data_IF_012194670911
#
_entry.id   IF_012194670911
#
_cell.length_a   1.000
_cell.length_b   1.000
_cell.length_c   1.000
_cell.angle_alpha   90.00
_cell.angle_beta   90.00
_cell.angle_gamma   90.00
#
_symmetry.space_group_name_H-M   'P 1'
#
loop_
_entity.id
_entity.type
_entity.pdbx_description
1 polymer ?
#
# COMPACT_ATOMS: atom_id res chain seq x y z
N UNK A 1 51.67 -63.93 -30.37
CA UNK A 1 51.34 -63.92 -29.67
C UNK A 1 50.47 -62.78 -29.23
N UNK A 2 49.71 -63.29 -28.24
CA UNK A 2 48.44 -62.58 -27.71
C UNK A 2 48.47 -61.67 -26.80
N UNK A 3 48.06 -60.92 -25.84
CA UNK A 3 47.81 -60.00 -25.02
C UNK A 3 48.31 -58.56 -24.92
N UNK A 4 47.85 -57.49 -24.75
CA UNK A 4 46.62 -56.99 -23.86
C UNK A 4 45.94 -55.61 -24.18
N UNK A 5 44.91 -55.61 -24.24
CA UNK A 5 44.15 -54.66 -22.99
C UNK A 5 44.48 -53.64 -22.42
N UNK A 6 43.54 -52.49 -22.04
CA UNK A 6 43.65 -50.93 -21.24
C UNK A 6 45.19 -50.30 -22.02
N UNK A 7 45.25 -49.17 -22.06
CA UNK A 7 44.17 -47.98 -21.20
C UNK A 7 44.56 -47.00 -21.91
N UNK A 8 42.93 -46.45 -22.11
CA UNK A 8 42.45 -45.22 -23.00
C UNK A 8 41.02 -44.34 -22.25
N UNK A 9 40.33 -44.85 -21.76
CA UNK A 9 38.84 -44.66 -21.39
C UNK A 9 39.36 -43.67 -20.23
N UNK A 10 38.30 -42.91 -20.64
CA UNK A 10 38.76 -41.41 -19.44
C UNK A 10 39.50 -40.30 -20.33
N UNK A 11 39.51 -39.54 -21.03
CA UNK A 11 39.31 -38.25 -21.67
C UNK A 11 38.34 -37.98 -22.52
N UNK A 12 37.84 -36.93 -22.15
CA UNK A 12 36.35 -35.91 -22.50
C UNK A 12 35.23 -36.37 -22.84
N UNK A 13 34.52 -36.93 -21.75
CA UNK A 13 32.97 -35.96 -21.51
C UNK A 13 32.90 -35.36 -20.43
N UNK A 14 33.84 -34.75 -19.46
CA UNK A 14 32.67 -33.41 -18.69
C UNK A 14 31.65 -33.07 -19.66
N UNK A 15 31.18 -32.89 -19.78
CA UNK A 15 29.31 -32.39 -19.50
C UNK A 15 29.59 -31.50 -18.78
N UNK A 16 30.15 -30.17 -19.28
CA UNK A 16 29.38 -28.95 -18.60
C UNK A 16 27.65 -29.15 -18.37
N UNK A 17 27.65 -29.73 -17.26
CA UNK A 17 26.75 -29.43 -16.63
C UNK A 17 26.83 -27.91 -15.39
N UNK A 18 26.49 -26.91 -16.38
CA UNK A 18 26.95 -25.80 -16.32
C UNK A 18 26.21 -25.41 -14.99
N UNK A 19 26.36 -25.03 -13.79
CA UNK A 19 25.74 -25.04 -12.38
C UNK A 19 24.70 -23.73 -13.08
N UNK A 20 23.71 -24.16 -13.06
CA UNK A 20 22.20 -23.15 -13.55
C UNK A 20 22.34 -22.50 -12.01
N UNK A 21 22.68 -21.85 -11.83
CA UNK A 21 22.69 -21.08 -10.33
C UNK A 21 21.32 -20.79 -10.64
N UNK A 22 20.63 -20.90 -9.95
CA UNK A 22 19.22 -20.39 -9.45
C UNK A 22 19.16 -19.16 -8.87
N UNK A 23 19.59 -18.43 -9.79
CA UNK A 23 19.03 -17.17 -9.40
C UNK A 23 17.79 -16.56 -9.43
N UNK A 24 17.28 -17.24 -8.09
CA UNK A 24 15.59 -16.68 -8.23
C UNK A 24 15.31 -15.40 -8.72
N UNK A 25 14.67 -15.36 -10.08
CA UNK A 25 14.31 -14.40 -10.60
C UNK A 25 13.40 -13.49 -9.25
N UNK A 26 13.97 -12.56 -9.26
CA UNK A 26 12.96 -11.27 -8.12
C UNK A 26 11.81 -11.62 -9.29
N UNK A 27 11.35 -11.52 -7.77
CA UNK A 27 9.50 -11.65 -8.19
C UNK A 27 8.60 -10.04 -8.86
N UNK A 28 8.53 -10.31 -9.99
CA UNK A 28 7.98 -9.55 -11.11
C UNK A 28 7.26 -8.55 -9.97
N UNK A 29 7.25 -7.00 -9.88
CA UNK A 29 6.53 -6.10 -8.85
C UNK A 29 5.49 -5.68 -9.76
N UNK A 30 5.42 -5.99 -10.83
CA UNK A 30 4.24 -5.69 -12.19
C UNK A 30 2.87 -6.25 -11.19
N UNK A 31 2.80 -7.65 -10.80
CA UNK A 31 1.98 -7.47 -10.39
C UNK A 31 1.04 -7.42 -8.50
N UNK A 32 1.92 -6.32 -8.10
CA UNK A 32 1.94 -5.64 -6.71
C UNK A 32 1.82 -3.77 -7.84
N UNK A 33 1.69 -3.59 -8.88
CA UNK A 33 1.27 -2.07 -9.10
C UNK A 33 0.56 -1.32 -8.57
N UNK A 34 -0.70 -2.10 -8.15
CA UNK A 34 -2.19 -1.51 -7.25
C UNK A 34 -1.76 -1.68 -6.05
N UNK A 35 -1.02 -2.36 -5.36
CA UNK A 35 -0.79 -2.32 -3.98
C UNK A 35 -1.12 -1.13 -3.31
N UNK A 36 -1.90 -0.78 -2.27
CA UNK A 36 -1.60 0.28 -1.69
C UNK A 36 -2.05 1.56 -2.72
N UNK A 37 -2.65 1.59 -3.71
CA UNK A 37 -2.82 3.02 -4.08
C UNK A 37 -3.89 2.98 -3.72
N UNK A 38 -4.54 2.67 -2.92
CA UNK A 38 -6.09 3.21 -1.92
C UNK A 38 -5.38 3.39 -0.50
N UNK A 39 -4.40 3.91 -0.39
CA UNK A 39 -4.43 3.71 0.97
C UNK A 39 -3.53 5.55 1.05
N UNK A 40 -3.61 6.40 1.85
CA UNK A 40 -3.11 7.36 1.97
C UNK A 40 -1.82 7.31 3.32
N UNK A 41 -0.61 6.83 2.51
CA UNK A 41 0.60 6.76 2.95
C UNK A 41 1.99 6.85 2.46
N UNK A 42 3.07 7.12 3.10
CA UNK A 42 4.35 7.68 2.42
C UNK A 42 4.29 8.86 1.60
N UNK A 43 4.79 8.76 0.53
CA UNK A 43 5.52 9.63 -0.44
C UNK A 43 4.13 9.90 -0.35
N UNK A 44 2.74 9.26 -0.87
CA UNK A 44 1.34 9.98 -1.40
C UNK A 44 1.10 11.08 -0.22
N UNK A 45 1.17 10.42 1.27
CA UNK A 45 0.85 11.56 2.11
C UNK A 45 1.66 13.09 2.17
N UNK A 46 3.25 12.78 1.71
CA UNK A 46 4.09 13.94 1.96
C UNK A 46 3.59 14.97 0.54
N UNK A 47 3.08 14.08 -0.34
CA UNK A 47 2.82 14.88 -1.86
C UNK A 47 1.48 16.19 -0.98
N UNK A 48 0.36 15.79 -0.60
CA UNK A 48 -0.86 16.15 -0.28
C UNK A 48 -0.75 17.07 1.07
N UNK A 49 0.03 16.48 1.89
CA UNK A 49 0.62 17.46 3.11
C UNK A 49 1.32 18.74 2.93
N UNK A 50 1.86 18.30 2.21
CA UNK A 50 3.25 19.78 1.62
C UNK A 50 2.30 20.75 1.01
N UNK A 51 1.02 20.50 0.50
CA UNK A 51 0.11 21.61 -0.02
C UNK A 51 -0.51 22.24 1.33
N UNK A 52 -1.12 21.48 2.08
CA UNK A 52 -1.34 22.11 3.42
C UNK A 52 -0.67 22.82 4.57
N UNK A 53 0.93 22.52 4.13
CA UNK A 53 1.62 23.13 5.07
C UNK A 53 2.64 22.24 6.11
N UNK A 54 2.02 20.78 5.91
CA UNK A 54 2.65 19.73 6.85
C UNK A 54 3.49 18.89 5.50
N UNK A 55 4.34 18.39 6.83
CA UNK A 55 4.88 16.98 6.07
C UNK A 55 4.41 15.69 6.81
N UNK A 56 5.24 14.55 6.12
CA UNK A 56 4.96 13.01 6.11
C UNK A 56 5.38 12.91 7.83
N UNK A 57 6.67 13.55 7.99
CA UNK A 57 6.72 13.41 9.93
C UNK A 57 5.50 13.68 10.66
N UNK A 58 4.68 14.39 10.59
CA UNK A 58 3.88 14.62 11.48
C UNK A 58 2.95 13.32 11.32
N UNK A 59 2.79 12.74 10.53
CA UNK A 59 2.10 11.12 10.65
C UNK A 59 3.06 10.42 11.80
N UNK A 60 4.48 10.64 11.90
CA UNK A 60 4.86 9.66 12.43
C UNK A 60 5.04 10.00 14.23
N UNK A 61 4.53 11.36 14.52
CA UNK A 61 4.17 11.51 15.73
C UNK A 61 2.47 11.70 16.53
N UNK A 62 2.15 10.73 17.17
CA UNK A 62 0.91 10.64 17.65
C UNK A 62 0.19 11.48 18.16
N UNK A 63 0.92 12.61 18.62
CA UNK A 63 0.24 13.94 19.21
C UNK A 63 -0.25 14.69 17.86
N UNK A 64 0.11 14.38 16.42
CA UNK A 64 -0.48 14.98 15.40
C UNK A 64 -1.90 15.27 16.04
N UNK A 65 -2.97 14.22 16.61
CA UNK A 65 -4.33 14.49 16.28
C UNK A 65 -4.95 15.90 17.47
N UNK A 66 -4.21 15.86 18.23
CA UNK A 66 -4.25 17.04 19.03
C UNK A 66 -3.91 18.86 17.98
N UNK A 67 -2.95 18.61 17.37
CA UNK A 67 -2.21 20.02 16.78
C UNK A 67 -2.40 20.04 15.69
N UNK A 68 -2.49 19.15 14.83
CA UNK A 68 -2.46 19.33 13.02
C UNK A 68 -3.60 18.41 12.46
N UNK A 69 -4.83 18.08 13.17
CA UNK A 69 -5.61 16.93 12.64
C UNK A 69 -6.62 17.68 11.54
N UNK A 70 -6.57 19.13 12.10
CA UNK A 70 -7.66 20.18 10.43
C UNK A 70 -6.33 20.13 9.68
N UNK A 71 -5.37 19.70 9.69
CA UNK A 71 -4.07 20.31 8.04
C UNK A 71 -3.99 18.79 7.99
N UNK A 72 -4.45 17.48 8.43
CA UNK A 72 -4.28 16.24 7.66
C UNK A 72 -5.36 15.92 7.31
N UNK A 73 -6.56 16.19 7.72
CA UNK A 73 -8.30 16.16 7.46
C UNK A 73 -7.91 16.97 6.27
N UNK A 74 -7.82 17.90 5.82
CA UNK A 74 -7.52 18.90 4.53
C UNK A 74 -6.92 17.74 3.34
N UNK A 75 -5.42 17.46 4.04
CA UNK A 75 -4.88 16.90 2.83
C UNK A 75 -5.15 15.23 2.90
N UNK A 76 -5.83 14.49 3.59
CA UNK A 76 -6.79 13.60 3.23
C UNK A 76 -7.78 13.45 2.58
N UNK A 77 -8.63 15.01 2.69
CA UNK A 77 -9.71 15.39 1.54
C UNK A 77 -9.46 15.46 0.35
N UNK A 78 -8.30 16.38 -0.08
CA UNK A 78 -7.99 16.62 -1.43
C UNK A 78 -7.87 15.45 -1.91
N UNK A 79 -6.67 14.08 -1.88
CA UNK A 79 -6.65 13.06 -1.99
C UNK A 79 -7.57 11.97 -2.22
N UNK A 80 -8.27 11.91 -1.12
CA UNK A 80 -9.83 11.33 -1.25
C UNK A 80 -10.58 11.92 -2.81
N UNK A 81 -10.79 12.91 -2.69
CA UNK A 81 -11.64 13.56 -4.15
C UNK A 81 -11.05 13.32 -5.29
N UNK A 82 -9.79 13.47 -5.21
CA UNK A 82 -8.89 13.09 -6.60
C UNK A 82 -8.87 11.47 -6.89
N UNK A 83 -8.97 10.78 -5.41
CA UNK A 83 -9.57 9.47 -6.19
C UNK A 83 -11.04 8.67 -5.93
N UNK A 84 -11.92 10.09 -6.47
CA UNK A 84 -13.41 10.03 -6.65
C UNK A 84 -14.18 10.23 -5.74
N UNK A 85 -13.67 9.68 -3.93
CA UNK A 85 -14.63 9.57 -2.63
C UNK A 85 -15.99 10.62 -3.11
N UNK A 86 -16.97 10.35 -2.13
CA UNK A 86 -17.95 11.43 -1.51
C UNK A 86 -18.28 10.83 -0.63
N UNK A 87 -17.33 9.88 0.32
CA UNK A 87 -18.36 9.44 1.64
C UNK A 87 -17.29 8.96 2.63
N UNK A 88 -17.08 9.68 3.75
CA UNK A 88 -15.94 9.26 4.36
C UNK A 88 -16.74 7.96 5.65
N UNK A 89 -16.12 7.36 6.29
CA UNK A 89 -16.17 6.76 7.55
C UNK A 89 -15.36 6.51 8.59
N UNK A 90 -15.61 6.28 9.79
CA UNK A 90 -14.97 5.87 11.00
C UNK A 90 -15.09 4.63 10.83
N UNK A 91 -13.84 3.83 10.03
CA UNK A 91 -14.08 2.54 9.89
C UNK A 91 -13.31 1.24 11.34
N UNK A 92 -14.34 0.79 11.92
CA UNK A 92 -13.71 0.54 13.08
C UNK A 92 -14.04 -1.42 13.31
N UNK A 93 -13.75 -1.77 14.01
CA UNK A 93 -14.25 -3.42 14.46
C UNK A 93 -15.06 -3.68 15.96
N UNK A 94 -16.42 -3.66 16.06
CA UNK A 94 -17.02 -3.56 17.21
C UNK A 94 -16.55 -4.86 18.14
N UNK A 95 -16.80 -4.85 19.64
CA UNK A 95 -17.19 -5.54 20.19
C UNK A 95 -18.16 -6.72 20.33
N UNK A 96 -19.33 -6.38 19.72
CA UNK A 96 -20.13 -7.20 19.28
C UNK A 96 -20.20 -7.75 18.36
N UNK A 97 -19.37 -7.14 17.08
CA UNK A 97 -19.22 -8.52 15.83
C UNK A 97 -18.38 -9.71 15.89
N UNK A 98 -18.73 -10.10 17.40
CA UNK A 98 -17.99 -11.28 18.15
C UNK A 98 -17.43 -12.38 17.55
N UNK A 99 -16.23 -12.74 16.76
CA UNK A 99 -15.72 -13.19 16.51
C UNK A 99 -15.29 -14.19 15.48
N UNK A 100 -16.63 -14.70 15.09
CA UNK A 100 -17.13 -15.99 14.29
C UNK A 100 -17.08 -15.84 12.76
N UNK A 101 -16.58 -14.32 12.31
CA UNK A 101 -16.20 -14.26 10.53
C UNK A 101 -15.53 -12.95 10.38
N UNK A 102 -14.69 -13.44 9.51
CA UNK A 102 -13.56 -12.42 8.98
C UNK A 102 -14.28 -11.08 8.39
N UNK A 103 -14.13 -10.05 8.33
CA UNK A 103 -15.16 -8.85 7.25
C UNK A 103 -16.25 -8.26 7.91
N UNK A 104 -16.94 -8.86 9.32
CA UNK A 104 -17.78 -7.67 10.01
C UNK A 104 -16.80 -6.36 10.15
N UNK A 105 -17.29 -5.20 9.76
CA UNK A 105 -16.68 -3.65 9.86
C UNK A 105 -18.21 -3.00 10.89
N UNK A 106 -17.77 -1.98 11.57
CA UNK A 106 -18.99 -0.87 12.14
C UNK A 106 -18.50 0.16 11.03
N UNK A 107 -19.61 0.68 10.43
CA UNK A 107 -19.52 1.52 9.49
C UNK A 107 -20.35 3.06 9.19
N UNK A 108 -20.93 4.15 9.46
CA UNK A 108 -21.72 4.95 8.94
C UNK A 108 -20.80 5.90 7.91
N UNK A 109 -21.87 6.20 6.94
CA UNK A 109 -21.36 6.51 5.58
C UNK A 109 -21.56 7.88 5.70
N UNK A 110 -21.04 8.98 5.70
CA UNK A 110 -21.31 10.30 5.87
C UNK A 110 -20.83 10.83 4.59
N UNK A 111 -21.62 11.90 3.73
CA UNK A 111 -21.45 12.47 3.01
C UNK A 111 -20.37 13.60 3.22
N UNK A 112 -19.42 14.02 2.45
CA UNK A 112 -18.59 14.81 1.98
C UNK A 112 -19.28 16.25 2.10
N UNK A 113 -20.50 16.65 2.60
CA UNK A 113 -21.01 17.90 1.67
C UNK A 113 -21.59 18.47 2.73
N UNK A 114 -21.56 19.94 2.71
CA UNK A 114 -22.51 20.91 3.61
C UNK A 114 -23.08 21.42 3.24
N UNK A 115 -24.44 22.93 3.85
CA UNK A 115 -24.85 23.85 3.38
C UNK A 115 -23.73 25.15 3.69
N UNK A 116 -23.46 25.76 3.00
CA UNK A 116 -22.87 27.34 3.13
C UNK A 116 -23.81 28.09 3.71
N UNK A 117 -23.46 28.98 4.55
CA UNK A 117 -24.21 30.81 4.82
C UNK A 117 -25.18 30.96 3.59
N UNK A 118 -25.05 30.70 2.26
CA UNK A 118 -26.43 31.14 1.49
C UNK A 118 -26.68 29.98 0.85
N UNK A 119 -26.54 28.67 1.49
CA UNK A 119 -27.74 27.82 1.35
C UNK A 119 -27.11 27.10 -0.07
N UNK A 120 -25.68 27.20 -0.58
CA UNK A 120 -25.18 26.65 -1.64
C UNK A 120 -24.31 25.12 -1.38
N UNK A 121 -24.39 24.16 -1.87
CA UNK A 121 -23.87 23.13 -1.67
C UNK A 121 -22.46 22.79 -1.82
N UNK A 122 -21.32 22.85 -1.12
CA UNK A 122 -19.83 22.85 -0.42
C UNK A 122 -19.54 21.44 -0.19
N UNK A 123 -18.35 21.35 -0.89
CA UNK A 123 -17.54 20.33 -0.61
C UNK A 123 -16.73 20.20 0.91
N UNK A 124 -17.02 19.54 1.88
CA UNK A 124 -16.52 19.61 3.47
C UNK A 124 -15.95 18.10 4.13
N UNK A 125 -14.90 18.33 5.28
CA UNK A 125 -14.23 17.44 5.68
C UNK A 125 -14.29 17.22 6.61
N UNK A 126 -14.93 18.55 7.94
CA UNK A 126 -14.16 18.82 9.04
C UNK A 126 -15.86 18.21 9.87
#
# INVERSE_FOLDING_TARGET
>A
MFSTSAVRSLARREVARGIKSSVRAFASLEAYQDFGKAVFTGKVADEYLKKHGASGAVLKDPNWVNTDADVVANAVFDWAIDQGANVYCHWFHPMAASGVRHGLSGQVQNMMLKFNSDNEIVQDFK
#
